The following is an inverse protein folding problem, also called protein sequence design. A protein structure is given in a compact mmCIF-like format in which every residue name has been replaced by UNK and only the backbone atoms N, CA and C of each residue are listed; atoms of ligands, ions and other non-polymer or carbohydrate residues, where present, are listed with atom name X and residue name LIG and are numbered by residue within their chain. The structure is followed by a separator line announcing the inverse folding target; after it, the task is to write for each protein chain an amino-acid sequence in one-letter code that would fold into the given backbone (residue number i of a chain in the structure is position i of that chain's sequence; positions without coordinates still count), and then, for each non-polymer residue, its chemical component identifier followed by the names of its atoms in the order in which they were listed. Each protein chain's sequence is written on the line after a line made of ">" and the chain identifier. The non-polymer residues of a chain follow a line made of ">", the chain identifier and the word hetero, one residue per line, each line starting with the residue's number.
data_IF_783373640748
#
_entry.id   IF_783373640748
#
_cell.length_a   1.000
_cell.length_b   1.000
_cell.length_c   1.000
_cell.angle_alpha   90.00
_cell.angle_beta   90.00
_cell.angle_gamma   90.00
#
_symmetry.space_group_name_H-M   'P 1'
#
loop_
_entity.id
_entity.type
_entity.pdbx_description
1 polymer ?
#
# COMPACT_ATOMS: atom_id res chain seq x y z
N UNK A 1 -18.03 -24.55 -20.22
CA UNK A 1 -18.12 -23.03 -20.89
C UNK A 1 -18.13 -22.02 -19.26
N UNK A 2 -17.09 -21.76 -18.74
CA UNK A 2 -17.09 -21.20 -17.59
C UNK A 2 -17.64 -19.86 -17.98
N UNK A 3 -18.66 -18.77 -17.46
CA UNK A 3 -18.90 -17.92 -17.69
C UNK A 3 -18.26 -17.16 -16.79
N UNK A 4 -16.73 -16.28 -17.14
CA UNK A 4 -16.06 -15.44 -16.92
C UNK A 4 -16.86 -14.24 -16.56
N UNK A 5 -17.51 -14.50 -15.14
CA UNK A 5 -18.42 -13.03 -14.26
C UNK A 5 -17.07 -11.94 -14.28
N UNK A 6 -16.84 -11.25 -15.39
CA UNK A 6 -16.05 -9.85 -14.95
C UNK A 6 -16.06 -9.37 -13.88
N UNK A 7 -15.93 -9.67 -12.83
CA UNK A 7 -15.61 -9.03 -11.31
C UNK A 7 -16.16 -7.16 -11.69
N UNK A 8 -17.32 -7.00 -11.17
CA UNK A 8 -17.81 -6.03 -11.33
C UNK A 8 -17.24 -5.17 -9.63
N UNK A 9 -15.77 -5.98 -9.59
CA UNK A 9 -15.49 -5.13 -8.07
C UNK A 9 -16.28 -3.73 -7.80
N UNK A 10 -16.35 -2.36 -8.84
CA UNK A 10 -16.71 -1.03 -8.57
C UNK A 10 -17.52 -1.35 -8.10
N UNK A 11 -18.99 -2.66 -8.52
CA UNK A 11 -20.06 -2.65 -8.33
C UNK A 11 -20.54 -2.93 -6.93
N UNK A 12 -19.38 -3.35 -6.53
CA UNK A 12 -19.61 -4.58 -4.74
C UNK A 12 -19.36 -3.41 -3.96
N UNK A 13 -20.19 -3.92 -2.17
CA UNK A 13 -20.29 -3.42 -1.06
C UNK A 13 -18.84 -2.90 -0.63
N UNK A 14 -17.62 -4.28 -0.53
CA UNK A 14 -16.31 -4.02 -0.42
C UNK A 14 -15.65 -2.72 -1.44
N UNK A 15 -15.61 -2.53 -2.47
CA UNK A 15 -15.65 -1.24 -3.31
C UNK A 15 -15.33 -0.35 -2.11
N UNK A 16 -17.53 -0.06 -2.26
CA UNK A 16 -17.48 1.49 -1.83
C UNK A 16 -16.77 1.50 -0.37
N UNK A 17 -16.92 0.06 0.50
CA UNK A 17 -16.86 0.70 1.81
C UNK A 17 -15.00 0.94 1.84
N UNK A 18 -13.86 0.15 1.31
CA UNK A 18 -12.80 0.56 1.17
C UNK A 18 -12.75 1.90 0.55
N UNK A 19 -13.08 2.44 -0.40
CA UNK A 19 -13.20 3.81 -1.12
C UNK A 19 -13.53 4.71 -0.27
N UNK A 20 -14.54 4.74 0.42
CA UNK A 20 -15.26 5.91 1.86
C UNK A 20 -14.36 5.34 2.96
N UNK A 21 -13.32 4.34 3.27
CA UNK A 21 -12.33 4.65 4.35
C UNK A 21 -11.40 4.99 4.06
N UNK A 22 -10.51 4.75 2.99
CA UNK A 22 -9.40 5.41 2.45
C UNK A 22 -9.38 6.89 2.61
N UNK A 23 -11.01 7.51 2.06
CA UNK A 23 -11.20 8.97 1.94
C UNK A 23 -11.59 9.48 3.42
N UNK A 24 -11.88 8.39 4.08
CA UNK A 24 -12.13 8.88 5.83
C UNK A 24 -10.06 9.09 6.52
N UNK A 25 -9.30 8.47 5.49
CA UNK A 25 -8.31 8.73 6.84
C UNK A 25 -7.50 9.73 5.70
N UNK A 26 -7.77 9.70 4.79
CA UNK A 26 -6.81 11.03 4.00
C UNK A 26 -7.89 12.39 4.42
N UNK A 27 -8.63 12.42 4.86
CA UNK A 27 -9.37 13.40 5.85
C UNK A 27 -8.85 13.62 7.25
N UNK A 28 -8.79 12.15 7.69
CA UNK A 28 -8.29 12.33 9.50
C UNK A 28 -7.57 12.68 9.61
N UNK A 29 -6.29 12.69 8.54
CA UNK A 29 -4.83 13.01 8.78
C UNK A 29 -4.47 14.39 9.27
N UNK A 30 -5.46 15.13 8.42
CA UNK A 30 -5.23 16.85 8.73
C UNK A 30 -6.44 17.35 9.73
N UNK A 31 -7.04 16.45 10.56
CA UNK A 31 -8.18 16.47 11.01
C UNK A 31 -8.17 16.76 12.79
N UNK A 32 -7.07 15.73 13.21
CA UNK A 32 -6.91 14.60 14.30
C UNK A 32 -5.32 14.69 14.53
N UNK A 33 -4.89 14.65 15.71
CA UNK A 33 -3.16 14.08 16.05
C UNK A 33 -3.25 12.74 15.90
N UNK A 34 -2.04 12.29 14.89
CA UNK A 34 -1.63 11.23 14.25
C UNK A 34 -1.14 10.20 15.61
N UNK A 35 -1.61 8.69 15.57
CA UNK A 35 -1.18 7.84 16.68
C UNK A 35 -0.78 6.45 16.00
N UNK A 36 0.26 5.61 16.73
CA UNK A 36 -0.34 4.31 16.06
C UNK A 36 -0.61 3.31 16.60
N UNK A 37 -1.25 2.11 16.19
CA UNK A 37 -2.01 1.44 16.89
C UNK A 37 -1.21 0.23 17.41
N UNK A 38 -0.66 -0.18 18.96
CA UNK A 38 0.24 -0.71 19.01
C UNK A 38 -0.27 -2.07 18.64
N UNK A 39 -0.84 -2.48 18.94
CA UNK A 39 -1.62 -4.55 18.60
C UNK A 39 -0.68 -4.35 17.26
N UNK A 40 -1.26 -3.59 16.54
CA UNK A 40 -0.35 -3.73 15.25
C UNK A 40 0.97 -3.71 14.34
N UNK A 41 1.87 -2.66 15.81
CA UNK A 41 2.58 -2.46 15.42
C UNK A 41 3.40 -3.70 15.99
N UNK A 42 3.00 -4.05 16.64
CA UNK A 42 3.36 -5.54 17.79
C UNK A 42 3.33 -6.48 16.58
N UNK A 43 3.05 -6.56 15.91
CA UNK A 43 2.76 -7.76 14.92
C UNK A 43 3.80 -7.28 13.79
N UNK A 44 3.63 -5.89 13.56
CA UNK A 44 4.62 -5.61 12.41
C UNK A 44 5.74 -5.79 12.86
N UNK A 45 6.03 -5.64 13.96
CA UNK A 45 7.75 -5.79 14.57
C UNK A 45 7.79 -7.27 14.32
N UNK A 46 7.14 -8.27 14.75
CA UNK A 46 7.03 -10.05 14.96
C UNK A 46 7.61 -10.15 13.63
N UNK A 47 6.86 -9.34 12.26
CA UNK A 47 6.44 -9.73 11.03
C UNK A 47 8.18 -9.60 10.11
N UNK A 48 8.66 -8.34 10.78
CA UNK A 48 10.18 -7.39 10.66
C UNK A 48 10.95 -8.39 10.86
N UNK A 49 10.86 -8.93 12.41
CA UNK A 49 11.74 -9.94 13.21
C UNK A 49 12.00 -11.34 12.18
N UNK A 50 10.68 -11.63 12.00
CA UNK A 50 10.61 -12.73 10.53
C UNK A 50 11.37 -12.51 9.37
N UNK A 51 11.09 -11.28 8.98
CA UNK A 51 11.79 -10.85 7.16
C UNK A 51 13.49 -10.76 7.73
N UNK A 52 13.78 -10.66 9.10
CA UNK A 52 14.88 -10.69 9.29
C UNK A 52 15.94 -12.32 9.50
N UNK A 53 14.84 -12.84 9.97
CA UNK A 53 15.39 -14.28 10.84
C UNK A 53 15.58 -15.07 9.09
N UNK A 54 14.90 -15.08 8.05
CA UNK A 54 15.13 -15.52 6.81
C UNK A 54 16.41 -15.75 6.20
N UNK A 55 17.27 -16.24 6.19
CA UNK A 55 18.48 -15.97 5.20
C UNK A 55 18.37 -16.21 3.59
N UNK A 56 18.91 -15.57 3.01
CA UNK A 56 19.22 -15.21 1.76
C UNK A 56 19.71 -16.63 0.85
N UNK A 57 19.22 -17.41 0.03
CA UNK A 57 19.57 -18.44 -0.72
C UNK A 57 20.47 -18.55 -1.81
N UNK A 58 20.43 -17.47 -2.51
CA UNK A 58 21.29 -17.04 -3.96
C UNK A 58 21.46 -15.50 -3.74
N UNK A 59 22.62 -15.15 -4.06
CA UNK A 59 22.86 -13.50 -4.83
C UNK A 59 22.89 -13.86 -6.34
N UNK A 60 21.48 -13.16 -7.14
CA UNK A 60 20.97 -12.84 -8.07
C UNK A 60 20.84 -12.15 -8.66
N UNK A 61 20.54 -11.61 -10.05
CA UNK A 61 19.41 -10.51 -10.66
C UNK A 61 18.09 -10.28 -10.33
N UNK A 62 17.38 -11.50 -9.71
CA UNK A 62 16.21 -11.52 -9.51
C UNK A 62 15.69 -11.94 -8.54
N UNK A 63 14.76 -12.28 -7.97
CA UNK A 63 14.46 -12.84 -6.79
C UNK A 63 14.96 -13.60 -6.28
N UNK A 64 14.97 -13.65 -4.77
CA UNK A 64 15.71 -14.69 -4.33
C UNK A 64 14.68 -15.90 -3.61
N UNK A 65 15.02 -16.82 -3.99
CA UNK A 65 13.90 -17.91 -3.24
C UNK A 65 13.63 -18.14 -2.02
N UNK A 66 14.33 -17.43 -0.95
CA UNK A 66 14.24 -16.94 0.12
C UNK A 66 12.45 -16.35 0.84
N UNK A 67 12.49 -15.97 -0.19
CA UNK A 67 10.88 -15.33 -0.31
C UNK A 67 9.85 -16.24 -0.01
N UNK A 68 10.01 -17.53 -0.94
CA UNK A 68 8.72 -18.54 -0.40
C UNK A 68 9.02 -19.31 0.99
N UNK A 69 10.57 -18.93 1.73
CA UNK A 69 10.62 -19.33 3.01
C UNK A 69 10.06 -18.47 4.03
N UNK A 70 10.06 -17.44 3.78
CA UNK A 70 9.01 -16.27 4.25
C UNK A 70 7.80 -16.63 4.06
N UNK A 71 7.23 -16.54 3.07
CA UNK A 71 5.97 -16.85 2.73
C UNK A 71 5.23 -17.51 3.54
N UNK A 72 6.27 -19.21 3.36
CA UNK A 72 5.65 -20.09 4.58
C UNK A 72 6.01 -19.78 6.01
N UNK A 73 6.89 -19.28 6.19
CA UNK A 73 6.65 -19.17 8.33
C UNK A 73 5.11 -18.04 8.05
N UNK A 74 5.52 -16.85 7.35
CA UNK A 74 3.91 -16.23 7.59
C UNK A 74 3.05 -16.71 7.61
N UNK A 75 2.47 -17.65 6.36
CA UNK A 75 1.05 -18.54 6.65
C UNK A 75 1.05 -19.27 7.82
N UNK A 76 2.14 -19.52 8.67
CA UNK A 76 2.35 -20.88 9.75
C UNK A 76 1.95 -19.82 10.89
N UNK A 77 1.76 -18.36 10.47
CA UNK A 77 2.39 -17.05 12.52
C UNK A 77 0.99 -17.00 12.29
N UNK A 78 0.38 -17.30 13.23
CA UNK A 78 -0.65 -16.79 14.63
C UNK A 78 -1.26 -15.21 13.94
N UNK A 79 -1.46 -14.77 13.70
CA UNK A 79 -1.89 -13.12 13.47
C UNK A 79 -2.55 -12.78 14.39
N UNK A 80 -3.48 -13.61 15.32
CA UNK A 80 -4.62 -13.28 16.03
C UNK A 80 -5.83 -12.55 15.68
N UNK A 81 -6.32 -12.14 14.60
CA UNK A 81 -6.90 -11.95 14.17
C UNK A 81 -7.93 -12.46 12.84
N UNK A 82 -9.38 -11.80 13.24
CA UNK A 82 -10.13 -12.90 12.03
C UNK A 82 -10.27 -12.72 10.87
N UNK A 83 -9.69 -11.93 10.18
CA UNK A 83 -9.32 -11.31 9.15
C UNK A 83 -7.75 -11.12 8.62
N UNK A 84 -7.14 -12.09 9.08
CA UNK A 84 -5.60 -12.31 8.87
C UNK A 84 -4.90 -12.68 7.45
N UNK A 85 -6.47 -13.24 6.35
CA UNK A 85 -5.64 -13.30 5.24
C UNK A 85 -5.34 -12.13 4.88
N UNK A 86 -6.04 -10.95 4.78
CA UNK A 86 -5.21 -9.50 4.18
C UNK A 86 -4.18 -9.23 4.44
N UNK A 87 -3.87 -9.53 5.84
CA UNK A 87 -2.48 -9.10 6.55
C UNK A 87 -1.58 -10.21 5.45
N UNK A 88 -1.79 -11.48 5.35
CA UNK A 88 -1.03 -12.61 5.12
C UNK A 88 -0.83 -12.25 3.58
N UNK A 89 -1.83 -11.68 2.70
CA UNK A 89 -1.36 -11.38 1.62
C UNK A 89 -1.19 -9.72 1.17
N UNK A 90 -0.54 -9.28 2.10
CA UNK A 90 0.32 -7.71 1.82
C UNK A 90 1.74 -8.27 1.60
N UNK A 91 1.87 -9.43 1.78
CA UNK A 91 3.90 -9.25 1.73
C UNK A 91 3.96 -9.78 0.48
N UNK A 92 3.17 -9.76 -0.94
CA UNK A 92 3.74 -10.02 -1.74
C UNK A 92 3.01 -11.70 -2.03
N UNK A 93 3.26 -11.87 -3.68
CA UNK A 93 3.03 -13.28 -3.99
C UNK A 93 4.60 -14.46 -4.04
N UNK A 94 4.31 -15.82 -3.35
CA UNK A 94 5.39 -16.58 -3.24
C UNK A 94 5.92 -17.15 -4.24
N UNK A 95 4.69 -17.13 -5.53
CA UNK A 95 4.92 -18.23 -6.78
C UNK A 95 5.54 -17.18 -7.73
N UNK A 96 4.84 -16.09 -7.88
CA UNK A 96 5.74 -15.05 -8.57
C UNK A 96 6.58 -14.21 -8.01
N UNK A 97 6.87 -14.14 -6.88
CA UNK A 97 8.16 -13.30 -6.25
C UNK A 97 7.98 -12.38 -7.02
N UNK A 98 6.45 -11.52 -6.53
CA UNK A 98 6.47 -10.31 -6.59
C UNK A 98 5.70 -9.15 -5.89
N UNK A 99 5.69 -7.69 -5.59
CA UNK A 99 4.92 -6.73 -4.69
C UNK A 99 4.00 -6.01 -5.49
N UNK A 100 3.21 -5.60 -5.09
CA UNK A 100 2.89 -4.42 -6.03
C UNK A 100 1.52 -3.62 -4.94
N UNK A 101 0.72 -2.92 -5.86
CA UNK A 101 -0.66 -2.28 -5.08
C UNK A 101 -1.50 -2.99 -4.88
N UNK A 102 -1.51 -3.87 -5.45
CA UNK A 102 -2.95 -5.46 -5.15
C UNK A 102 -2.68 -5.65 -3.27
N UNK A 103 -1.48 -6.21 -3.36
CA UNK A 103 -0.27 -6.00 -1.46
C UNK A 103 -0.86 -5.48 -0.83
N UNK A 104 -0.72 -3.86 -1.34
CA UNK A 104 -0.49 -2.84 -0.69
C UNK A 104 -2.14 -2.62 -0.35
N UNK A 105 -3.32 -2.99 -0.85
CA UNK A 105 -4.75 -2.55 -0.98
C UNK A 105 -5.02 -3.59 0.28
N UNK A 106 -4.59 -5.13 0.01
CA UNK A 106 -4.55 -6.09 1.15
C UNK A 106 -4.25 -5.59 2.50
N UNK A 107 -3.26 -4.96 2.74
CA UNK A 107 -2.82 -4.38 3.72
C UNK A 107 -4.18 -3.05 4.48
N UNK A 108 -4.30 -2.23 3.53
CA UNK A 108 -5.29 -1.25 3.57
C UNK A 108 -6.67 -2.03 4.14
N UNK A 109 -7.29 -3.19 3.54
CA UNK A 109 -8.13 -4.13 4.35
C UNK A 109 -8.53 -4.18 5.65
N UNK A 110 -6.88 -4.88 5.54
CA UNK A 110 -6.60 -5.70 7.29
C UNK A 110 -6.92 -4.78 7.98
N UNK A 111 -6.33 -3.15 8.10
CA UNK A 111 -6.41 -1.95 9.18
C UNK A 111 -8.21 -1.80 8.85
N UNK A 112 -8.32 -1.53 7.80
CA UNK A 112 -10.33 -1.65 8.01
C UNK A 112 -11.06 -2.10 8.73
N UNK A 113 -11.11 -3.58 8.28
CA UNK A 113 -11.79 -4.49 9.93
C UNK A 113 -11.40 -4.49 10.83
N UNK A 114 -10.05 -3.78 11.16
CA UNK A 114 -9.58 -3.60 12.84
C UNK A 114 -10.18 -2.74 13.30
N UNK A 115 -10.14 -1.36 12.22
CA UNK A 115 -10.94 -0.10 12.63
C UNK A 115 -12.76 -0.63 12.56
N UNK A 116 -13.26 -1.45 11.97
CA UNK A 116 -14.56 -1.57 11.51
C UNK A 116 -14.98 -2.44 13.09
N UNK A 117 -14.20 -3.43 13.51
CA UNK A 117 -14.58 -3.82 14.77
C UNK A 117 -13.48 -3.38 15.67
N UNK A 118 -13.73 -1.95 15.83
CA UNK A 118 -13.20 -1.40 16.92
C UNK A 118 -11.52 -1.43 17.94
N UNK A 119 -10.75 -2.28 16.62
CA UNK A 119 -9.86 -3.02 17.61
C UNK A 119 -8.92 -1.57 17.46
N UNK A 120 -8.64 -0.76 16.21
CA UNK A 120 -7.94 0.03 15.84
C UNK A 120 -8.97 1.41 15.66
N UNK A 121 -8.70 2.69 16.01
CA UNK A 121 -8.85 3.93 15.84
C UNK A 121 -8.16 4.51 14.64
N UNK A 122 -9.58 5.43 13.88
CA UNK A 122 -9.20 6.00 12.81
C UNK A 122 -7.94 6.54 12.56
N UNK A 123 -7.79 7.66 13.71
CA UNK A 123 -6.63 8.41 14.07
C UNK A 123 -5.30 7.54 14.19
N UNK A 124 -5.52 6.02 14.20
CA UNK A 124 -4.23 5.23 14.16
C UNK A 124 -3.56 4.85 13.38
N UNK A 125 -4.50 5.18 11.97
CA UNK A 125 -4.33 4.16 10.56
C UNK A 125 -2.74 4.75 9.69
N UNK A 126 -3.03 6.14 9.75
CA UNK A 126 -1.92 6.55 9.13
C UNK A 126 -0.35 6.80 9.57
N UNK A 127 0.09 6.76 10.83
CA UNK A 127 1.38 6.06 11.47
C UNK A 127 1.63 4.82 11.56
N UNK A 128 0.36 4.05 11.19
CA UNK A 128 0.58 2.49 11.54
C UNK A 128 0.94 2.19 10.11
N UNK A 129 0.25 2.24 8.88
CA UNK A 129 0.59 2.21 7.36
C UNK A 129 1.77 2.55 7.30
N UNK A 130 1.84 3.69 7.87
CA UNK A 130 3.17 4.33 7.54
C UNK A 130 4.58 3.05 7.82
N UNK A 131 4.76 2.65 8.79
CA UNK A 131 5.44 1.69 9.20
C UNK A 131 5.53 0.51 8.38
N UNK A 132 4.46 -0.25 8.20
CA UNK A 132 4.21 -1.19 7.04
C UNK A 132 4.68 -0.55 6.11
N UNK A 133 5.01 0.43 5.33
CA UNK A 133 5.65 1.02 4.17
C UNK A 133 7.28 1.21 3.98
N UNK A 134 7.85 1.55 5.17
CA UNK A 134 9.20 0.94 5.67
C UNK A 134 9.69 -1.14 5.69
N UNK A 135 9.08 -1.28 6.52
CA UNK A 135 8.86 -2.78 6.63
C UNK A 135 8.94 -3.58 4.93
N UNK A 136 7.77 -2.81 4.43
CA UNK A 136 7.77 -3.52 3.02
C UNK A 136 9.06 -3.19 1.82
N UNK A 137 9.26 -2.02 2.42
CA UNK A 137 10.83 -1.10 1.44
C UNK A 137 11.99 -1.93 1.75
N UNK A 138 12.25 -2.79 2.92
CA UNK A 138 13.33 -3.26 3.39
C UNK A 138 13.27 -4.99 3.07
N UNK A 139 11.71 -5.53 3.13
CA UNK A 139 11.43 -6.73 2.71
C UNK A 139 11.32 -6.52 0.81
N UNK A 140 11.49 -5.52 0.33
CA UNK A 140 11.65 -6.07 -1.20
C UNK A 140 13.09 -5.72 -1.38
N UNK A 141 14.02 -4.92 -0.79
CA UNK A 141 15.68 -4.84 -0.93
C UNK A 141 15.82 -6.30 -0.91
N UNK A 142 15.46 -6.94 0.67
CA UNK A 142 16.27 -7.99 1.30
C UNK A 142 16.14 -9.09 0.09
N UNK A 143 14.73 -9.55 -0.30
CA UNK A 143 14.88 -10.32 -1.11
C UNK A 143 14.45 -10.14 -2.30
N UNK A 144 14.95 -9.00 -3.06
CA UNK A 144 14.93 -8.30 -4.54
C UNK A 144 13.68 -8.84 -5.15
N UNK A 145 12.73 -8.27 -4.60
CA UNK A 145 11.19 -8.61 -5.07
C UNK A 145 10.71 -7.85 -6.27
N UNK A 146 10.27 -8.60 -7.03
CA UNK A 146 9.91 -8.16 -8.84
C UNK A 146 8.70 -7.12 -8.19
N UNK A 147 8.28 -6.56 -9.20
CA UNK A 147 7.98 -5.24 -9.27
C UNK A 147 6.15 -5.83 -9.90
N UNK A 148 5.41 -6.23 -9.02
CA UNK A 148 3.83 -6.65 -10.01
C UNK A 148 2.69 -5.85 -10.32
N UNK A 149 2.87 -5.71 -11.58
CA UNK A 149 2.14 -4.48 -12.62
C UNK A 149 2.76 -2.96 -12.42
N UNK A 150 3.97 -2.98 -12.70
CA UNK A 150 5.05 -1.97 -13.13
C UNK A 150 4.25 -1.09 -14.00
N UNK A 151 4.21 0.47 -13.71
CA UNK A 151 3.75 1.15 -14.71
C UNK A 151 4.91 2.26 -15.61
N UNK A 152 6.22 1.54 -15.00
CA UNK A 152 6.90 2.07 -15.13
C UNK A 152 7.31 3.97 -15.42
N UNK A 153 7.62 4.70 -16.28
CA UNK A 153 7.54 6.06 -16.10
C UNK A 153 5.98 6.76 -16.08
N UNK A 154 5.05 6.18 -16.40
CA UNK A 154 3.61 6.35 -16.11
C UNK A 154 3.53 5.90 -14.71
N UNK A 155 4.09 5.30 -13.40
CA UNK A 155 3.94 5.39 -12.56
C UNK A 155 4.32 6.38 -11.52
N UNK A 156 4.45 6.47 -10.25
CA UNK A 156 4.54 7.38 -9.06
C UNK A 156 6.02 6.40 -8.45
N UNK A 157 5.68 5.22 -8.60
CA UNK A 157 6.33 3.57 -7.94
C UNK A 157 6.13 2.86 -8.40
N UNK A 158 7.44 1.92 -8.24
CA UNK A 158 7.59 0.46 -9.36
C UNK A 158 6.46 -0.27 -8.13
N UNK A 159 6.36 0.09 -6.68
CA UNK A 159 5.37 -1.10 -6.25
C UNK A 159 4.15 -0.60 -5.01
N UNK A 160 4.49 0.88 -5.04
CA UNK A 160 3.99 1.29 -3.73
C UNK A 160 2.80 2.65 -4.25
N UNK A 161 1.95 3.11 -4.14
CA UNK A 161 1.33 4.28 -4.44
C UNK A 161 0.54 4.93 -3.31
N UNK A 162 0.09 4.06 -2.42
CA UNK A 162 -0.39 4.64 -0.97
C UNK A 162 0.83 5.86 -0.32
N UNK A 163 2.00 5.46 -0.29
CA UNK A 163 2.57 6.22 0.66
C UNK A 163 2.49 7.86 0.11
N UNK A 164 2.36 8.06 -1.00
CA UNK A 164 2.37 9.25 -1.66
C UNK A 164 0.49 10.29 -1.80
N UNK A 165 -0.32 9.17 -1.84
CA UNK A 165 -1.56 9.80 -1.49
C UNK A 165 -1.81 10.31 -0.26
N UNK A 166 -1.50 9.85 0.82
CA UNK A 166 -1.45 9.31 2.20
C UNK A 166 -0.67 10.70 2.93
N UNK A 167 0.81 10.36 2.36
CA UNK A 167 1.64 11.59 2.39
C UNK A 167 1.40 13.15 1.81
N UNK A 168 0.75 13.04 0.48
CA UNK A 168 0.03 14.14 0.41
C UNK A 168 -0.85 15.03 1.15
N UNK A 169 -1.42 13.63 1.97
CA UNK A 169 -2.36 14.42 2.37
C UNK A 169 -2.11 15.12 3.85
N UNK A 170 -1.26 14.69 4.44
CA UNK A 170 -0.16 15.21 5.40
C UNK A 170 0.53 16.26 5.25
N UNK A 171 0.83 16.77 4.29
CA UNK A 171 1.27 17.77 3.14
C UNK A 171 0.30 19.02 3.07
N UNK A 172 -0.81 18.65 3.37
CA UNK A 172 -1.54 19.42 3.01
C UNK A 172 -1.90 20.39 3.85
N UNK A 173 -2.64 21.40 3.56
CA UNK A 173 -2.14 23.15 4.09
C UNK A 173 -0.77 23.84 4.90
N UNK A 174 0.65 22.87 4.33
CA UNK A 174 1.66 23.12 5.07
C UNK A 174 2.54 24.21 3.71
N UNK A 175 3.52 24.61 4.14
CA UNK A 175 4.19 25.31 3.24
C UNK A 175 5.78 25.04 2.75
N UNK A 176 5.85 23.14 3.34
CA UNK A 176 6.84 21.92 2.38
C UNK A 176 6.62 21.97 0.96
N UNK A 177 7.97 22.29 0.34
CA UNK A 177 7.76 22.44 -0.70
C UNK A 177 8.30 20.88 -1.55
N UNK A 178 7.83 20.87 -2.75
CA UNK A 178 8.56 18.92 -3.24
C UNK A 178 10.28 18.74 -3.13
N UNK A 179 11.13 20.15 -3.31
CA UNK A 179 12.25 20.06 -3.52
C UNK A 179 13.28 19.93 -2.48
N UNK A 180 11.97 20.35 -0.86
CA UNK A 180 12.52 20.40 0.31
C UNK A 180 12.47 18.49 1.02
N UNK A 181 11.69 17.87 0.48
CA UNK A 181 11.35 16.52 0.40
C UNK A 181 12.69 16.00 0.35
N UNK A 182 13.52 15.98 -0.83
CA UNK A 182 14.50 15.01 -1.11
C UNK A 182 15.45 15.48 -0.30
N UNK A 183 15.72 14.23 0.43
CA UNK A 183 16.59 13.61 1.48
C UNK A 183 15.78 13.88 2.95
N UNK A 184 14.80 14.18 2.91
CA UNK A 184 14.31 14.35 4.10
C UNK A 184 12.94 13.68 4.32
N UNK A 185 12.93 12.34 5.29
CA UNK A 185 12.13 11.15 5.82
C UNK A 185 11.23 11.85 7.07
N UNK A 186 11.36 12.96 7.40
CA UNK A 186 10.13 13.68 8.11
C UNK A 186 8.98 13.29 7.66
N UNK A 187 8.44 13.07 6.53
CA UNK A 187 6.86 12.85 6.07
C UNK A 187 7.50 12.02 4.46
N UNK A 188 5.84 11.32 5.08
CA UNK A 188 5.64 10.29 4.55
C UNK A 188 5.65 10.10 3.03
N UNK A 189 5.68 10.94 2.32
CA UNK A 189 5.64 11.50 1.37
C UNK A 189 7.37 11.55 0.86
N UNK A 190 7.87 11.88 1.21
CA UNK A 190 9.15 12.45 1.52
C UNK A 190 10.27 11.21 1.57
N UNK A 191 9.65 9.99 2.62
CA UNK A 191 10.02 8.61 2.47
C UNK A 191 9.78 7.94 1.66
N UNK A 192 8.95 8.08 0.90
CA UNK A 192 8.79 7.24 -0.44
C UNK A 192 9.14 8.01 -1.66
N UNK A 193 9.15 9.28 -1.95
CA UNK A 193 10.00 9.87 -3.08
C UNK A 193 11.49 9.59 -2.49
N UNK A 194 12.44 9.48 -1.26
CA UNK A 194 13.71 9.13 -1.32
C UNK A 194 14.04 7.46 -1.65
N UNK A 195 13.29 6.61 -1.52
CA UNK A 195 13.25 5.32 -1.85
C UNK A 195 13.31 5.29 -3.32
N UNK A 196 12.47 6.09 -3.79
CA UNK A 196 12.59 6.37 -5.54
C UNK A 196 14.09 6.66 -6.17
N UNK A 197 14.70 7.58 -5.80
CA UNK A 197 15.56 8.43 -5.72
C UNK A 197 16.58 7.30 -5.27
N UNK A 198 16.57 6.45 -4.47
CA UNK A 198 17.53 5.24 -3.81
C UNK A 198 17.43 4.17 -5.33
N UNK A 199 16.62 4.12 -5.29
CA UNK A 199 16.49 2.61 -6.48
C UNK A 199 16.77 3.31 -7.93
N UNK A 200 16.33 4.43 -8.20
CA UNK A 200 16.57 4.78 -9.50
C UNK A 200 17.24 5.65 -9.90
N UNK A 201 17.94 6.49 -8.76
CA UNK A 201 18.64 7.43 -8.97
C UNK A 201 18.16 8.76 -8.93
N UNK A 202 19.30 10.41 -8.87
CA UNK A 202 18.79 11.47 -8.46
C UNK A 202 18.06 12.51 -9.88
N UNK A 203 18.10 12.17 -10.78
CA UNK A 203 17.31 12.62 -12.26
C UNK A 203 16.13 12.31 -12.27
N UNK A 204 15.27 12.53 -10.89
CA UNK A 204 13.55 12.07 -11.02
C UNK A 204 12.57 12.61 -12.19
N UNK A 205 13.32 13.84 -12.66
CA UNK A 205 12.94 13.96 -14.44
C UNK A 205 12.85 12.96 -15.07
N UNK A 206 13.50 12.17 -15.56
CA UNK A 206 14.43 11.21 -16.50
C UNK A 206 13.69 9.66 -16.22
N UNK A 207 13.72 9.28 -14.86
CA UNK A 207 12.45 7.78 -14.62
C UNK A 207 11.36 8.23 -14.23
N UNK A 208 11.27 9.29 -13.49
CA UNK A 208 9.38 9.41 -12.74
C UNK A 208 8.74 10.76 -12.60
N UNK A 209 8.97 11.29 -14.28
CA UNK A 209 8.98 12.39 -15.15
C UNK A 209 7.05 12.80 -14.27
N UNK A 210 6.08 11.94 -13.97
CA UNK A 210 4.60 11.85 -13.13
C UNK A 210 5.02 12.48 -11.45
N UNK A 211 5.72 11.79 -11.45
CA UNK A 211 6.07 12.32 -9.75
C UNK A 211 6.76 13.56 -9.60
N UNK A 212 7.89 13.66 -10.88
CA UNK A 212 8.55 14.92 -10.91
C UNK A 212 7.53 16.48 -10.60
N UNK A 213 6.69 15.97 -11.61
CA UNK A 213 5.54 17.26 -12.19
C UNK A 213 5.27 17.46 -10.54
N UNK A 214 4.43 16.63 -9.84
CA UNK A 214 4.29 17.49 -8.90
C UNK A 214 4.61 18.54 -8.13
N UNK A 215 6.03 18.88 -8.34
CA UNK A 215 6.80 20.18 -7.41
C UNK A 215 6.26 21.44 -7.85
N UNK A 216 5.57 21.56 -9.74
CA UNK A 216 4.65 22.72 -9.64
C UNK A 216 3.10 22.83 -8.95
N UNK A 217 2.82 22.06 -8.61
CA UNK A 217 1.63 22.06 -7.58
C UNK A 217 1.78 22.04 -6.01
N UNK A 218 0.10 22.50 -5.38
CA UNK A 218 0.35 23.05 -4.03
C UNK A 218 -0.14 21.40 -3.39
N UNK A 219 0.05 21.45 -2.55
CA UNK A 219 -0.25 19.76 -1.87
C UNK A 219 -2.22 19.13 -1.77
N UNK A 220 -3.06 20.20 -2.03
CA UNK A 220 -3.92 19.95 -2.03
C UNK A 220 -4.68 19.57 -3.88
N UNK A 221 -3.68 20.26 -4.68
CA UNK A 221 -3.77 19.48 -5.61
C UNK A 221 -2.79 18.78 -5.90
N UNK A 222 -1.90 18.38 -5.63
CA UNK A 222 -1.66 17.23 -6.03
C UNK A 222 -2.17 15.82 -4.41
N UNK A 223 -2.38 15.90 -3.81
CA UNK A 223 -3.59 14.55 -3.52
C UNK A 223 -4.86 14.63 -4.04
N UNK A 224 -5.39 15.59 -4.77
CA UNK A 224 -6.50 14.90 -5.34
C UNK A 224 -6.16 14.21 -6.66
N UNK A 225 -4.85 15.11 -7.25
CA UNK A 225 -4.40 14.22 -8.62
C UNK A 225 -3.77 12.69 -8.12
N UNK A 226 -3.56 12.28 -7.18
CA UNK A 226 -2.89 11.04 -6.65
C UNK A 226 -4.20 10.35 -6.18
N UNK A 227 -5.42 11.01 -5.23
CA UNK A 227 -6.50 10.20 -5.27
C UNK A 227 -7.40 9.47 -6.74
N UNK A 228 -7.22 10.64 -7.74
CA UNK A 228 -8.03 10.08 -9.14
C UNK A 228 -6.95 9.14 -9.26
N UNK A 229 -5.32 8.76 -9.65
CA UNK A 229 -4.47 8.17 -9.88
C UNK A 229 -4.71 6.69 -9.63
N UNK A 230 -4.86 6.81 -7.74
CA UNK A 230 -5.35 5.36 -6.93
C UNK A 230 -6.51 4.93 -7.13
N UNK A 231 -7.69 5.46 -7.51
CA UNK A 231 -9.26 5.18 -8.24
C UNK A 231 -8.73 4.01 -9.37
N UNK A 232 -8.15 4.67 -10.28
CA UNK A 232 -7.82 4.38 -11.94
C UNK A 232 -6.89 3.20 -12.01
N UNK A 233 -6.11 3.08 -10.81
CA UNK A 233 -5.00 2.56 -11.15
C UNK A 233 -5.26 1.05 -10.42
N UNK A 234 -6.05 1.16 -8.97
CA UNK A 234 -6.61 0.06 -8.39
C UNK A 234 -8.25 0.03 -8.44
N UNK A 235 -8.37 0.62 -8.18
CA UNK A 235 -10.25 0.51 -8.27
C UNK A 235 -10.84 0.24 -9.26
N UNK A 236 -10.35 0.67 -10.52
CA UNK A 236 -10.94 0.74 -12.01
C UNK A 236 -10.22 -0.04 -12.60
N UNK A 237 -8.67 -1.22 -12.03
CA UNK A 237 -7.96 -1.57 -13.02
C UNK A 237 -8.37 -3.57 -12.86
N UNK A 238 -8.96 -4.19 -13.66
CA UNK A 238 -9.50 -5.05 -13.66
C UNK A 238 -8.34 -6.15 -13.09
N UNK A 239 -7.06 -5.96 -13.81
CA UNK A 239 -5.89 -7.17 -13.47
C UNK A 239 -5.65 -7.06 -12.10
N UNK A 240 -5.74 -6.08 -10.99
CA UNK A 240 -5.74 -5.78 -9.89
C UNK A 240 -7.20 -5.85 -9.14
N UNK A 241 -8.36 -6.08 -9.22
CA UNK A 241 -9.48 -6.48 -8.97
C UNK A 241 -9.73 -7.79 -8.86
N UNK A 242 -9.43 -8.96 -10.26
CA UNK A 242 -9.91 -10.10 -10.18
C UNK A 242 -9.27 -10.73 -8.95
N UNK A 243 -8.65 -10.15 -8.67
CA UNK A 243 -7.75 -11.08 -7.60
C UNK A 243 -8.57 -10.55 -6.05
N UNK A 244 -9.48 -9.69 -6.08
CA UNK A 244 -9.63 -9.29 -4.60
C UNK A 244 -10.00 -10.55 -4.03
N UNK A 245 -9.98 -9.95 -2.47
CA UNK A 245 -10.44 -11.15 -1.51
C UNK A 245 -11.70 -10.69 -0.58
N UNK A 246 -12.59 -11.06 -1.00
CA UNK A 246 -14.08 -10.84 -0.53
C UNK A 246 -13.80 -11.71 0.52
N UNK A 247 -15.07 -11.20 1.94
CA UNK A 247 -14.33 -12.12 3.30
C UNK A 247 -16.32 -11.03 3.85
N UNK A 248 -16.23 -11.92 5.11
CA UNK A 248 -17.68 -11.65 5.62
C UNK A 248 -17.71 -10.09 6.05
N UNK A 249 -16.12 -9.36 6.39
CA UNK A 249 -16.40 -8.01 6.23
C UNK A 249 -16.25 -7.34 5.14
N UNK A 250 -16.18 -7.93 4.27
CA UNK A 250 -15.79 -6.99 2.52
C UNK A 250 -16.42 -8.18 1.64
N UNK A 251 -18.09 -7.81 1.81
CA UNK A 251 -18.88 -8.70 1.09
C UNK A 251 -18.63 -8.41 -0.56
N UNK A 252 -18.66 -9.37 -1.64
CA UNK A 252 -19.03 -8.89 -2.97
C UNK A 252 -20.89 -8.79 -3.36
N UNK A 253 -21.47 -8.75 -1.68
CA UNK A 253 -22.63 -7.77 -2.58
C UNK A 253 -22.52 -6.37 -2.81
N UNK A 254 -23.34 -7.01 -4.53
CA UNK A 254 -23.98 -5.90 -5.56
C UNK A 254 -24.55 -4.81 -4.89
N UNK A 255 -24.26 -3.68 -5.09
CA UNK A 255 -24.88 -2.78 -4.85
C UNK A 255 -25.97 -2.27 -6.10
N UNK A 256 -26.96 -2.69 -6.18
CA UNK A 256 -28.11 -2.45 -6.78
C UNK A 256 -28.18 -0.87 -6.80
N UNK A 257 -27.75 -0.16 -7.73
CA UNK A 257 -27.84 1.18 -7.60
C UNK A 257 -29.50 1.23 -7.98
N UNK A 258 -30.33 1.33 -7.38
CA UNK A 258 -31.54 2.20 -7.60
C UNK A 258 -31.31 3.58 -8.23
N UNK A 259 -31.67 3.93 -9.56
CA UNK A 259 -31.76 4.84 -10.44
C UNK A 259 -31.37 5.93 -9.90
#
# INVERSE_FOLDING_TARGET
>A
MLIEIQSNFSKTLAHKQIKQFLNQINLNIIREDQTESKIVMDLLKRTNDLIESIPLKKKGRFADEALSDFHNALSNTDIEFDNDIYFKESFGNSSRLDYGTGHELNFLCFLKCLVDDKKVKLNEVFLTIREYFRIVRYFIAKFNVEPAGSKGIWGLDDYQLLPFLLGSAELRGTNVTFDELIGNNEYCFGEALNYVIEVKGKEISAHSPLLYSYKEHNWDKVNNLIFKLYDESIFKNNVVNQHFIYSEHLKDTLIISDQ
#
